data_IF_158235246456
#
_entry.id   IF_158235246456
#
_cell.length_a   1.000
_cell.length_b   1.000
_cell.length_c   1.000
_cell.angle_alpha   90.00
_cell.angle_beta   90.00
_cell.angle_gamma   90.00
#
_symmetry.space_group_name_H-M   'P 1'
#
loop_
_entity.id
_entity.type
_entity.pdbx_description
1 polymer ?
#
# COMPACT_ATOMS: atom_id res chain seq x y z
N UNK A 1 4.13 -17.25 9.01
CA UNK A 1 3.92 -16.54 8.76
C UNK A 1 4.23 -15.60 7.51
N UNK A 2 3.32 -15.85 6.27
CA UNK A 2 3.68 -15.48 5.29
C UNK A 2 3.31 -14.26 5.25
N UNK A 3 4.42 -12.96 4.63
CA UNK A 3 3.80 -11.34 4.39
C UNK A 3 4.01 -11.47 3.07
N UNK A 4 2.54 -10.72 2.40
CA UNK A 4 2.52 -10.56 1.31
C UNK A 4 3.12 -9.33 0.72
N UNK A 5 3.82 -8.99 -0.05
CA UNK A 5 4.40 -7.82 -0.47
C UNK A 5 4.49 -7.50 -2.04
N UNK A 6 3.91 -6.13 -2.77
CA UNK A 6 4.60 -6.17 -3.97
C UNK A 6 6.22 -5.67 -4.02
N UNK A 7 6.66 -6.77 -4.75
CA UNK A 7 7.82 -6.03 -4.76
C UNK A 7 8.34 -5.44 -6.10
N UNK A 8 8.78 -4.04 -6.24
CA UNK A 8 8.83 -4.13 -7.02
C UNK A 8 10.75 -4.01 -8.03
N UNK A 9 10.48 -4.65 -8.25
CA UNK A 9 11.82 -4.58 -8.90
C UNK A 9 12.27 -4.23 -10.11
N UNK A 10 12.93 -3.16 -10.27
CA UNK A 10 13.15 -2.02 -11.09
C UNK A 10 13.35 -2.74 -12.26
N UNK A 11 14.58 -3.97 -12.65
CA UNK A 11 14.86 -4.67 -13.90
C UNK A 11 14.38 -5.61 -14.88
N UNK A 12 12.61 -5.45 -14.40
CA UNK A 12 11.93 -6.93 -15.64
C UNK A 12 11.30 -5.98 -15.89
N UNK A 13 11.48 -5.59 -17.30
CA UNK A 13 10.56 -4.76 -18.51
C UNK A 13 9.57 -6.03 -19.24
N UNK A 14 9.10 -7.23 -17.96
CA UNK A 14 7.90 -7.82 -18.43
C UNK A 14 7.17 -8.51 -16.94
N UNK A 15 7.41 -7.29 -16.10
CA UNK A 15 6.58 -7.71 -14.51
C UNK A 15 5.35 -7.36 -14.81
N UNK A 16 4.14 -8.11 -15.29
CA UNK A 16 2.96 -8.26 -14.55
C UNK A 16 2.85 -7.84 -13.58
N UNK A 17 2.44 -6.13 -13.47
CA UNK A 17 1.94 -5.61 -12.54
C UNK A 17 0.58 -6.15 -11.74
N UNK A 18 -0.17 -7.43 -12.43
CA UNK A 18 -1.19 -7.81 -11.67
C UNK A 18 -0.92 -9.07 -10.66
N UNK A 19 0.31 -9.17 -10.43
CA UNK A 19 0.09 -10.66 -9.20
C UNK A 19 0.76 -9.75 -8.18
N UNK A 20 0.06 -10.47 -7.53
CA UNK A 20 0.51 -10.38 -5.85
C UNK A 20 1.61 -11.50 -5.41
N UNK A 21 3.02 -11.18 -5.12
CA UNK A 21 3.62 -12.03 -4.91
C UNK A 21 3.91 -12.12 -3.52
N UNK A 22 3.71 -13.58 -2.94
CA UNK A 22 4.09 -13.90 -1.49
C UNK A 22 5.82 -13.86 -1.46
N UNK A 23 6.18 -13.03 -0.57
CA UNK A 23 7.45 -13.11 -0.01
C UNK A 23 7.99 -12.93 1.51
N UNK A 24 9.03 -12.86 1.76
CA UNK A 24 9.66 -12.27 2.79
C UNK A 24 10.33 -11.49 2.97
N UNK A 25 9.80 -9.95 4.06
CA UNK A 25 10.07 -8.91 3.87
C UNK A 25 10.27 -8.96 5.35
N UNK A 26 11.63 -8.35 5.59
CA UNK A 26 11.72 -8.03 7.19
C UNK A 26 11.70 -6.66 7.47
N UNK A 27 11.79 -6.37 9.02
CA UNK A 27 11.02 -4.96 9.63
C UNK A 27 12.18 -3.75 8.91
N UNK A 28 12.29 -3.25 8.51
CA UNK A 28 12.32 -1.60 7.85
C UNK A 28 12.49 -1.66 6.23
N UNK A 29 12.65 -2.97 5.68
CA UNK A 29 12.58 -3.29 4.72
C UNK A 29 11.74 -2.76 3.63
N UNK A 30 10.44 -2.75 4.03
CA UNK A 30 9.48 -2.15 3.36
C UNK A 30 9.11 -0.50 2.96
N UNK A 31 9.05 0.16 1.79
CA UNK A 31 8.78 1.32 1.39
C UNK A 31 7.51 1.60 1.81
N UNK A 32 6.62 0.94 2.00
CA UNK A 32 5.57 0.94 2.15
C UNK A 32 4.92 0.83 3.56
N UNK A 33 4.06 2.36 4.01
CA UNK A 33 3.24 2.40 5.09
C UNK A 33 2.16 1.33 5.51
N UNK A 34 2.22 -0.29 4.48
CA UNK A 34 1.56 -0.33 4.70
C UNK A 34 1.55 -2.22 4.50
N UNK A 35 1.12 -3.28 5.12
CA UNK A 35 1.64 -4.72 5.21
C UNK A 35 0.30 -5.46 4.75
N UNK A 36 0.25 -6.50 4.41
CA UNK A 36 -0.53 -7.29 3.86
C UNK A 36 -0.26 -8.98 4.22
N UNK A 37 -1.30 -9.53 5.09
CA UNK A 37 -0.69 -10.79 5.19
C UNK A 37 -1.69 -12.25 4.98
N UNK A 38 -1.53 -13.46 4.40
CA UNK A 38 -2.77 -14.24 4.38
C UNK A 38 -1.62 -15.21 6.10
N UNK A 39 -2.85 -15.54 6.61
CA UNK A 39 -2.80 -16.48 7.91
C UNK A 39 -4.05 -17.23 8.50
N UNK A 40 -3.90 -18.09 8.68
CA UNK A 40 -4.35 -19.52 9.38
C UNK A 40 -4.69 -18.62 10.66
N UNK A 41 -5.83 -18.70 11.45
CA UNK A 41 -6.90 -17.83 12.55
C UNK A 41 -7.15 -19.55 12.88
N UNK A 42 -7.04 -20.19 13.86
CA UNK A 42 -7.33 -21.22 15.11
C UNK A 42 -8.17 -20.86 15.90
N UNK A 43 -9.30 -20.84 16.16
CA UNK A 43 -9.99 -20.62 17.37
C UNK A 43 -10.75 -21.74 18.00
N UNK A 44 -11.10 -22.09 19.02
CA UNK A 44 -12.10 -23.26 19.42
C UNK A 44 -13.03 -23.46 18.90
N UNK A 45 -14.07 -22.76 18.00
CA UNK A 45 -14.87 -23.23 17.12
C UNK A 45 -14.40 -23.60 15.50
N UNK A 46 -13.17 -23.51 15.69
CA UNK A 46 -12.51 -23.68 14.24
C UNK A 46 -11.18 -23.98 14.75
N UNK A 47 -11.00 -25.29 15.21
CA UNK A 47 -9.61 -25.67 15.52
C UNK A 47 -8.32 -26.40 14.01
N UNK A 48 -9.40 -26.29 13.02
CA UNK A 48 -8.93 -26.54 11.93
C UNK A 48 -8.24 -25.47 11.37
N UNK A 49 -8.37 -24.32 11.78
CA UNK A 49 -8.00 -23.20 11.44
C UNK A 49 -9.05 -22.65 10.45
N UNK A 50 -8.92 -21.02 9.95
CA UNK A 50 -9.45 -20.62 8.71
C UNK A 50 -8.73 -19.50 7.82
N UNK A 51 -8.68 -19.40 7.21
CA UNK A 51 -7.83 -18.66 6.30
C UNK A 51 -8.08 -16.75 6.52
N UNK A 52 -7.76 -16.33 6.42
CA UNK A 52 -7.99 -14.68 6.62
C UNK A 52 -6.79 -13.81 5.70
N UNK A 53 -7.38 -12.73 5.16
CA UNK A 53 -6.26 -11.67 5.03
C UNK A 53 -6.30 -10.58 5.48
N UNK A 54 -4.68 -10.25 6.79
CA UNK A 54 -4.93 -9.22 6.94
C UNK A 54 -4.09 -8.42 6.48
N UNK A 55 -4.98 -6.85 6.51
CA UNK A 55 -4.15 -5.63 6.31
C UNK A 55 -3.71 -5.08 7.46
N UNK A 56 -2.70 -4.31 7.59
CA UNK A 56 -1.96 -3.25 8.58
C UNK A 56 -1.18 -2.19 8.13
N UNK A 57 -1.71 -1.46 8.80
CA UNK A 57 -0.47 0.21 8.72
C UNK A 57 0.47 -0.42 9.70
N UNK A 58 1.81 0.01 8.73
CA UNK A 58 2.98 0.05 9.42
C UNK A 58 3.50 1.69 9.69
N UNK A 59 3.39 1.77 11.64
CA UNK A 59 3.24 3.03 11.80
C UNK A 59 5.13 3.50 11.70
N UNK A 60 6.06 2.88 11.52
CA UNK A 60 7.20 3.04 11.17
C UNK A 60 7.90 3.81 10.12
N UNK A 61 6.75 3.48 9.06
CA UNK A 61 7.09 4.47 7.75
C UNK A 61 6.02 4.88 7.44
N UNK A 62 6.18 6.75 7.30
CA UNK A 62 5.83 7.56 7.52
C UNK A 62 4.19 7.81 8.08
N UNK A 63 4.39 7.18 9.70
CA UNK A 63 3.64 7.00 10.55
C UNK A 63 1.83 6.53 9.99
N UNK A 64 2.24 5.46 9.09
CA UNK A 64 1.34 5.09 8.78
C UNK A 64 0.75 5.37 7.53
N UNK A 65 0.88 6.37 7.31
CA UNK A 65 -0.23 7.49 6.38
C UNK A 65 -0.19 6.86 4.79
N UNK A 66 -1.28 7.01 4.06
CA UNK A 66 -1.32 6.59 2.86
C UNK A 66 -1.01 7.16 1.63
N UNK A 67 -0.41 6.40 0.67
CA UNK A 67 0.16 7.09 -0.55
C UNK A 67 -0.68 6.32 -1.45
N UNK A 68 0.03 6.30 -2.84
CA UNK A 68 -0.76 5.55 -3.77
C UNK A 68 -0.07 4.12 -4.15
N UNK A 69 1.03 3.67 -3.30
CA UNK A 69 1.31 2.58 -3.22
C UNK A 69 0.97 1.82 -2.43
N UNK A 70 0.81 2.13 -1.84
CA UNK A 70 -0.27 1.67 -0.33
C UNK A 70 -1.51 1.19 -0.73
N UNK A 71 -2.36 2.29 -1.49
CA UNK A 71 -3.36 1.71 -1.98
C UNK A 71 -3.91 0.65 -3.02
N UNK A 72 -2.58 0.82 -3.59
CA UNK A 72 -2.71 -0.43 -4.74
C UNK A 72 -2.44 -1.41 -4.01
N UNK A 73 -1.32 -1.49 -2.95
CA UNK A 73 -1.55 -3.16 -1.90
C UNK A 73 -2.85 -3.62 -1.58
N UNK A 74 -3.63 -2.54 -0.59
CA UNK A 74 -4.84 -2.38 -0.27
C UNK A 74 -5.80 -3.40 -1.37
N UNK A 75 -5.52 -2.54 -2.28
CA UNK A 75 -6.71 -3.29 -3.03
C UNK A 75 -6.19 -4.90 -3.86
N UNK A 76 -4.81 -5.23 -3.98
CA UNK A 76 -4.79 -6.21 -4.53
C UNK A 76 -4.99 -6.95 -3.45
N UNK A 77 -4.71 -6.71 -2.07
CA UNK A 77 -4.97 -7.38 -0.99
C UNK A 77 -6.17 -8.02 -0.74
N UNK A 78 -7.27 -7.28 -0.85
CA UNK A 78 -8.83 -7.33 -0.93
C UNK A 78 -8.96 -7.73 -2.10
N UNK A 79 -8.86 -8.16 -3.21
CA UNK A 79 -8.93 -8.58 -4.33
C UNK A 79 -8.90 -10.29 -4.32
N UNK A 80 -7.52 -10.20 -3.37
CA UNK A 80 -6.64 -11.95 -3.43
C UNK A 80 -7.67 -12.35 -1.95
N UNK A 81 -7.96 -11.43 -1.15
CA UNK A 81 -9.33 -12.40 0.24
C UNK A 81 -10.64 -12.74 -0.63
N UNK A 82 -11.17 -11.73 -1.64
CA UNK A 82 -11.96 -12.27 -2.61
C UNK A 82 -11.98 -13.46 -3.39
N UNK A 83 -10.89 -13.07 -4.02
CA UNK A 83 -10.51 -14.57 -4.90
C UNK A 83 -10.74 -15.80 -4.11
N UNK A 84 -10.06 -16.12 -2.74
CA UNK A 84 -9.96 -17.05 -2.16
C UNK A 84 -11.32 -17.30 -1.46
N UNK A 85 -11.77 -16.39 -1.37
CA UNK A 85 -13.12 -16.30 -0.22
C UNK A 85 -13.37 -16.49 1.38
N UNK A 86 -12.34 -15.51 1.25
CA UNK A 86 -11.81 -15.71 2.94
C UNK A 86 -11.95 -14.16 3.65
N UNK A 87 -12.49 -13.77 4.70
CA UNK A 87 -12.54 -12.64 5.24
C UNK A 87 -11.11 -11.86 5.28
N UNK A 88 -11.16 -10.62 4.96
CA UNK A 88 -10.41 -9.41 4.97
C UNK A 88 -10.11 -8.99 6.10
N UNK A 89 -9.65 -8.87 7.18
CA UNK A 89 -9.18 -8.19 8.32
C UNK A 89 -8.54 -6.60 7.87
N UNK A 90 -8.98 -5.69 8.41
CA UNK A 90 -8.17 -4.35 8.09
C UNK A 90 -7.97 -3.97 9.70
N UNK A 91 -6.57 -3.86 10.02
CA UNK A 91 -6.27 -2.88 11.34
C UNK A 91 -5.60 -1.72 11.31
N UNK A 92 -6.46 -0.42 11.06
CA UNK A 92 -6.13 0.47 11.24
C UNK A 92 -5.19 0.93 11.48
N UNK A 93 -4.52 1.53 11.74
CA UNK A 93 -3.34 2.44 12.29
C UNK A 93 -2.98 3.82 11.59
N UNK A 94 -3.69 4.52 11.18
CA UNK A 94 -3.06 5.37 10.09
C UNK A 94 -3.36 6.88 10.19
N UNK A 95 -2.45 7.55 10.09
CA UNK A 95 -2.52 9.35 9.98
C UNK A 95 -3.68 9.66 8.98
N UNK A 96 -4.21 9.05 7.79
CA UNK A 96 -4.99 9.24 6.93
C UNK A 96 -3.97 9.26 5.79
N UNK A 97 -4.59 9.86 4.47
CA UNK A 97 -4.04 10.38 3.23
C UNK A 97 -2.75 11.20 3.63
N UNK A 98 -1.68 11.35 2.62
CA UNK A 98 -0.68 12.34 3.17
C UNK A 98 -1.00 13.63 2.59
N UNK A 99 -0.78 14.23 3.35
CA UNK A 99 -0.89 15.88 3.11
C UNK A 99 0.17 16.09 2.42
N UNK A 100 0.08 16.38 1.15
CA UNK A 100 1.17 16.81 0.17
C UNK A 100 0.75 16.18 -1.19
N UNK A 101 1.51 16.62 -2.12
CA UNK A 101 1.46 15.79 -3.09
C UNK A 101 2.46 15.12 -3.24
N UNK A 102 2.02 14.08 -3.54
CA UNK A 102 3.05 12.42 -3.99
C UNK A 102 4.01 12.98 -4.91
N UNK A 103 5.06 12.53 -4.58
CA UNK A 103 6.36 13.17 -5.67
C UNK A 103 5.71 12.59 -7.11
N UNK A 104 5.19 11.75 -7.26
CA UNK A 104 4.83 11.20 -8.57
C UNK A 104 3.97 12.36 -9.24
N UNK A 105 2.56 12.88 -8.26
CA UNK A 105 1.52 14.03 -8.86
C UNK A 105 2.63 14.77 -8.95
N UNK A 106 3.50 15.61 -7.71
CA UNK A 106 4.48 16.48 -8.10
C UNK A 106 5.11 16.83 -8.85
N UNK A 107 5.86 15.98 -9.51
CA UNK A 107 6.71 15.74 -10.62
C UNK A 107 5.73 16.08 -12.29
N UNK A 108 4.19 15.98 -12.14
CA UNK A 108 3.43 16.12 -12.96
C UNK A 108 2.73 17.29 -13.06
N UNK A 109 2.92 18.06 -11.93
CA UNK A 109 1.93 19.32 -11.65
C UNK A 109 2.80 20.48 -12.02
N UNK A 110 1.75 21.45 -12.72
CA UNK A 110 2.33 22.42 -13.26
C UNK A 110 1.39 23.76 -12.55
N UNK A 111 2.40 24.76 -11.77
CA UNK A 111 1.43 26.03 -11.52
C UNK A 111 1.45 27.17 -12.66
N UNK A 112 -0.17 27.16 -12.72
CA UNK A 112 -0.27 27.91 -14.02
C UNK A 112 -0.14 30.17 -13.39
N UNK A 113 1.11 29.91 -13.06
CA UNK A 113 1.60 31.39 -12.77
C UNK A 113 0.85 32.63 -14.30
N UNK A 114 0.70 33.93 -13.57
CA UNK A 114 -0.10 34.74 -14.34
C UNK A 114 1.13 35.23 -15.28
N UNK A 115 2.30 35.08 -14.58
CA UNK A 115 3.36 35.74 -15.20
C UNK A 115 4.54 34.70 -14.22
N UNK A 116 4.81 33.92 -15.51
CA UNK A 116 6.13 32.84 -14.91
C UNK A 116 7.46 33.52 -14.26
N UNK A 117 7.68 34.80 -15.05
CA UNK A 117 9.00 35.76 -14.42
C UNK A 117 9.16 36.15 -12.77
N UNK A 118 7.89 36.65 -12.97
CA UNK A 118 7.35 37.62 -11.38
C UNK A 118 6.10 36.50 -10.68
N UNK A 119 6.56 35.84 -9.86
CA UNK A 119 5.39 34.67 -9.28
C UNK A 119 4.62 35.49 -8.31
N UNK A 120 5.33 36.83 -7.93
CA UNK A 120 4.61 37.48 -6.66
C UNK A 120 3.13 38.13 -7.79
N UNK A 121 2.90 38.36 -8.92
CA UNK A 121 1.75 38.57 -9.43
C UNK A 121 0.41 37.35 -9.36
N UNK A 122 1.05 36.18 -8.69
CA UNK A 122 0.35 35.20 -8.27
C UNK A 122 -0.71 34.17 -9.08
N UNK A 123 -1.37 33.53 -9.14
CA UNK A 123 -1.78 32.47 -10.20
C UNK A 123 -2.85 32.75 -10.94
N UNK A 124 -2.92 32.51 -12.29
CA UNK A 124 -4.21 31.98 -13.21
C UNK A 124 -5.62 31.83 -12.65
#
# INVERSE_FOLDING_TARGET
MTRTQNKSDSSCSNCDRSKVVEGTVYPGESALAMVAWRMTLRTPECPEGRDVVVIANDITVQIGSFGTKDDLLFQRASELARKLRVPRIYLSANSGARIGIAGEVLAKTRIAWEDPSNPEKGFK
#
